data_IF_908068183792
#
_entry.id   IF_908068183792
#
_cell.length_a   1.000
_cell.length_b   1.000
_cell.length_c   1.000
_cell.angle_alpha   90.00
_cell.angle_beta   90.00
_cell.angle_gamma   90.00
#
_symmetry.space_group_name_H-M   'P 1'
#
loop_
_entity.id
_entity.type
_entity.pdbx_description
1 polymer ?
#
# COMPACT_ATOMS: atom_id res chain seq x y z
N UNK A 1 -15.99 -6.38 30.67
CA UNK A 1 -15.41 -7.10 31.22
C UNK A 1 -14.34 -6.19 31.73
N UNK A 2 -13.69 -5.97 32.86
CA UNK A 2 -12.93 -5.34 33.74
C UNK A 2 -11.80 -6.26 34.16
N UNK A 3 -10.69 -6.39 33.30
CA UNK A 3 -9.50 -6.99 33.52
C UNK A 3 -8.99 -6.53 35.19
N UNK A 4 -9.12 -7.74 35.74
CA UNK A 4 -8.38 -7.58 37.34
C UNK A 4 -6.73 -7.16 37.31
N UNK A 5 -6.33 -6.15 37.57
CA UNK A 5 -5.28 -5.97 37.82
C UNK A 5 -3.94 -6.38 38.26
N UNK A 6 -4.29 -8.29 38.50
CA UNK A 6 -3.40 -9.05 38.82
C UNK A 6 -3.29 -9.94 37.69
N UNK A 7 -3.97 -9.82 36.64
CA UNK A 7 -4.11 -11.37 35.48
C UNK A 7 -2.63 -10.49 34.82
N UNK A 8 -1.68 -11.19 34.89
CA UNK A 8 -0.31 -11.57 33.70
C UNK A 8 -0.97 -11.57 31.94
N UNK A 9 -1.03 -10.48 31.55
CA UNK A 9 -1.79 -11.21 30.13
C UNK A 9 -0.35 -11.43 28.98
N UNK A 10 -0.32 -12.78 29.31
CA UNK A 10 0.43 -14.01 28.40
C UNK A 10 1.61 -13.79 27.48
N UNK A 11 0.36 -12.48 26.45
CA UNK A 11 0.99 -12.06 25.36
C UNK A 11 1.64 -10.63 25.60
N UNK A 12 3.18 -10.63 25.16
CA UNK A 12 3.64 -9.27 25.21
C UNK A 12 3.93 -8.86 23.67
N UNK A 13 3.06 -8.22 22.98
CA UNK A 13 3.36 -7.31 21.56
C UNK A 13 4.16 -6.82 21.68
N UNK A 14 5.32 -6.56 20.30
CA UNK A 14 6.07 -5.63 20.27
C UNK A 14 5.38 -4.64 19.11
N UNK A 15 5.10 -3.04 18.85
CA UNK A 15 4.52 -2.98 18.13
C UNK A 15 5.79 -1.89 17.14
N UNK A 16 6.03 -1.93 15.48
CA UNK A 16 6.77 -1.43 15.24
C UNK A 16 6.03 -0.15 14.03
N UNK A 17 6.19 0.66 14.18
CA UNK A 17 5.37 2.13 13.88
C UNK A 17 6.76 2.96 12.79
N UNK A 18 6.59 2.18 11.85
CA UNK A 18 7.37 3.14 10.40
C UNK A 18 7.37 4.68 10.74
N UNK A 19 6.43 5.57 10.76
CA UNK A 19 5.73 6.51 10.66
C UNK A 19 5.96 7.37 11.50
N UNK A 20 6.38 7.13 12.86
CA UNK A 20 6.06 7.82 14.49
C UNK A 20 7.37 7.32 14.61
N UNK A 21 8.18 8.55 14.62
CA UNK A 21 9.42 8.60 16.08
C UNK A 21 8.92 9.36 16.87
N UNK A 22 7.97 8.54 18.17
CA UNK A 22 7.81 9.59 19.61
C UNK A 22 9.14 9.59 20.24
N UNK A 23 10.19 10.52 20.26
CA UNK A 23 11.32 11.15 20.64
C UNK A 23 10.62 11.72 22.12
N UNK A 24 11.50 10.82 23.27
CA UNK A 24 11.39 11.26 24.75
C UNK A 24 12.97 12.12 25.28
N UNK A 25 13.00 12.95 25.07
CA UNK A 25 14.78 13.59 25.56
C UNK A 25 15.62 12.89 24.35
N UNK A 26 15.34 12.85 23.13
CA UNK A 26 16.40 12.46 22.45
C UNK A 26 16.13 10.90 21.86
N UNK A 27 16.07 10.24 22.40
CA UNK A 27 15.70 8.64 22.91
C UNK A 27 14.28 8.43 21.91
N UNK A 28 14.49 7.30 21.02
CA UNK A 28 12.87 7.07 20.47
C UNK A 28 12.64 5.76 21.62
N UNK A 29 11.39 6.40 21.76
CA UNK A 29 10.78 5.22 22.88
C UNK A 29 10.47 3.71 22.87
N UNK A 30 10.27 3.45 21.11
CA UNK A 30 10.10 2.29 20.60
C UNK A 30 11.01 1.36 21.07
N UNK A 31 12.53 2.01 20.24
CA UNK A 31 14.08 1.75 20.46
C UNK A 31 14.54 1.56 22.02
N UNK A 32 14.19 2.30 22.46
CA UNK A 32 14.79 2.02 24.31
C UNK A 32 13.77 1.43 24.79
N UNK A 33 12.59 0.80 24.50
CA UNK A 33 11.48 -0.59 24.90
C UNK A 33 12.53 -1.36 24.52
N UNK A 34 12.34 -1.68 22.99
CA UNK A 34 12.80 -2.87 22.58
C UNK A 34 14.09 -3.59 23.30
N UNK A 35 15.63 -2.30 23.67
CA UNK A 35 16.48 -2.87 24.27
C UNK A 35 16.71 -2.93 25.38
N UNK A 36 16.09 -2.05 26.01
CA UNK A 36 15.42 -2.59 27.76
C UNK A 36 14.51 -3.69 27.78
N UNK A 37 14.11 -4.48 27.06
CA UNK A 37 12.73 -5.62 26.82
C UNK A 37 14.20 -6.77 26.43
N UNK A 38 14.79 -6.43 26.15
CA UNK A 38 16.38 -7.31 25.32
C UNK A 38 17.23 -7.92 26.23
N UNK A 39 17.50 -6.67 27.68
CA UNK A 39 18.40 -6.84 28.70
C UNK A 39 17.78 -8.32 29.95
N UNK A 40 18.84 -8.80 30.29
CA UNK A 40 18.36 -9.65 31.39
C UNK A 40 17.94 -8.87 32.68
N UNK A 41 17.51 -9.27 33.92
CA UNK A 41 17.41 -8.54 34.81
C UNK A 41 18.61 -8.02 35.54
N UNK A 42 19.67 -8.88 35.90
CA UNK A 42 21.26 -8.21 35.99
C UNK A 42 21.86 -7.43 35.36
N UNK A 43 21.85 -7.73 34.10
CA UNK A 43 22.08 -6.44 33.34
C UNK A 43 21.40 -5.28 32.98
N UNK A 44 19.79 -5.38 33.24
CA UNK A 44 19.17 -3.89 33.79
C UNK A 44 19.52 -3.31 35.29
N UNK A 45 19.79 -4.20 36.10
CA UNK A 45 20.13 -3.32 37.17
C UNK A 45 21.43 -3.20 37.68
N UNK A 46 22.28 -4.04 36.50
CA UNK A 46 23.69 -3.54 36.73
C UNK A 46 24.00 -1.69 36.23
N UNK A 47 22.82 -1.95 34.95
CA UNK A 47 22.85 -0.52 34.11
C UNK A 47 22.21 0.61 34.94
N UNK A 48 21.38 -0.02 35.97
CA UNK A 48 20.38 1.40 36.76
C UNK A 48 21.75 1.46 37.90
N UNK A 49 22.39 0.98 38.24
CA UNK A 49 23.51 1.14 39.17
C UNK A 49 24.54 2.13 39.12
N UNK A 50 25.26 1.78 38.17
CA UNK A 50 26.19 2.53 36.68
C UNK A 50 25.55 4.14 36.76
N UNK A 51 24.21 3.87 36.54
CA UNK A 51 23.56 4.98 35.85
C UNK A 51 23.60 6.45 37.29
N UNK A 52 22.91 5.22 38.35
CA UNK A 52 22.72 6.08 39.72
C UNK A 52 23.95 6.44 40.23
N UNK A 53 25.88 5.27 40.35
CA UNK A 53 27.02 6.29 40.30
C UNK A 53 27.40 6.96 39.61
N UNK A 54 26.98 7.58 38.55
CA UNK A 54 27.23 8.33 37.34
C UNK A 54 26.46 9.92 37.82
N UNK A 55 25.67 9.84 38.15
CA UNK A 55 24.41 11.28 39.08
C UNK A 55 24.93 11.41 40.14
N UNK A 56 26.04 10.19 41.26
CA UNK A 56 26.26 10.61 42.74
C UNK A 56 27.60 11.47 42.69
N UNK A 57 28.36 10.81 41.62
CA UNK A 57 29.47 11.56 41.04
C UNK A 57 29.52 13.16 40.79
N UNK A 58 28.28 12.77 39.54
CA UNK A 58 27.75 14.57 39.46
C UNK A 58 27.62 15.25 40.57
N UNK A 59 27.43 14.56 41.42
CA UNK A 59 26.59 15.86 42.34
C UNK A 59 27.57 15.94 43.65
N UNK A 60 28.46 15.42 43.32
CA UNK A 60 29.81 15.29 44.55
C UNK A 60 31.04 15.74 43.39
N UNK A 61 30.76 16.54 42.44
CA UNK A 61 31.80 17.43 41.53
C UNK A 61 32.16 18.74 41.92
N UNK A 62 33.39 19.23 42.18
CA UNK A 62 33.74 20.51 42.52
C UNK A 62 33.00 21.23 41.99
N UNK A 63 32.90 21.48 40.53
CA UNK A 63 32.09 23.03 40.00
C UNK A 63 30.13 23.04 40.65
N UNK A 64 30.20 21.76 40.75
CA UNK A 64 28.94 21.39 41.69
C UNK A 64 28.48 22.31 42.56
N UNK A 65 29.56 21.63 43.71
CA UNK A 65 29.75 21.86 45.15
C UNK A 65 30.35 23.50 45.52
N UNK A 66 31.15 24.04 44.28
CA UNK A 66 31.25 25.39 44.40
C UNK A 66 29.72 25.85 44.31
N UNK A 67 29.20 25.75 42.76
CA UNK A 67 27.97 26.39 42.98
C UNK A 67 26.63 26.67 43.86
N UNK A 68 27.29 25.35 44.65
CA UNK A 68 25.88 25.17 45.83
C UNK A 68 26.58 26.08 46.70
N UNK A 69 28.06 26.35 47.35
CA UNK A 69 28.53 27.15 47.93
C UNK A 69 27.93 28.62 48.21
N UNK A 70 28.37 28.99 46.41
CA UNK A 70 27.84 30.50 45.81
C UNK A 70 26.51 30.61 46.18
N UNK A 71 25.70 29.58 45.50
CA UNK A 71 24.14 29.56 45.99
C UNK A 71 23.65 30.06 46.98
N UNK A 72 24.44 29.36 48.29
CA UNK A 72 23.56 29.56 49.47
C UNK A 72 24.37 30.59 50.13
N UNK A 73 25.36 31.26 50.08
CA UNK A 73 25.82 32.58 50.78
C UNK A 73 24.98 33.44 49.72
N UNK A 74 24.55 33.54 48.72
CA UNK A 74 24.15 35.05 48.09
C UNK A 74 22.40 34.80 48.25
N UNK A 75 21.47 34.00 48.63
CA UNK A 75 20.53 34.07 48.89
C UNK A 75 19.68 33.58 50.33
N UNK A 76 20.19 34.47 51.51
CA UNK A 76 19.49 34.09 52.56
C UNK A 76 17.90 34.03 52.91
N UNK A 77 17.16 33.36 52.36
CA UNK A 77 15.72 33.07 52.25
C UNK A 77 15.23 32.78 53.49
N UNK A 78 15.88 31.57 54.09
CA UNK A 78 15.69 31.53 56.02
C UNK A 78 16.46 30.48 56.58
N UNK A 79 16.60 29.67 57.59
CA UNK A 79 17.27 29.16 58.21
C UNK A 79 17.43 28.04 57.72
N UNK A 80 17.30 27.40 56.31
CA UNK A 80 17.69 26.74 55.66
C UNK A 80 18.47 26.52 54.16
N UNK A 81 19.28 26.35 53.93
CA UNK A 81 19.87 26.35 52.93
C UNK A 81 19.66 25.30 51.16
N UNK A 82 19.85 26.47 50.38
CA UNK A 82 19.24 26.35 48.94
C UNK A 82 20.46 25.29 48.66
N UNK A 83 19.89 24.38 47.77
CA UNK A 83 21.08 23.35 46.93
C UNK A 83 20.37 23.11 45.99
N UNK A 84 21.10 22.61 44.79
CA UNK A 84 20.79 22.28 43.39
C UNK A 84 21.62 20.90 43.59
N UNK A 85 21.19 20.25 42.99
CA UNK A 85 21.32 18.44 43.12
C UNK A 85 20.29 17.86 42.10
N UNK A 86 21.07 16.77 41.29
CA UNK A 86 20.46 15.55 40.11
C UNK A 86 19.79 14.98 40.79
N UNK A 87 18.30 14.57 40.45
CA UNK A 87 17.40 14.05 40.77
C UNK A 87 17.66 11.81 40.77
N UNK A 88 17.99 11.70 42.00
CA UNK A 88 18.36 10.45 42.48
C UNK A 88 17.35 9.34 42.06
N UNK A 89 15.99 9.87 41.80
CA UNK A 89 14.77 9.15 42.15
C UNK A 89 14.82 7.96 40.45
N UNK A 90 14.17 7.11 41.28
CA UNK A 90 13.66 6.18 40.28
C UNK A 90 12.56 6.15 39.07
N UNK A 91 11.78 7.80 39.05
CA UNK A 91 11.13 8.49 37.86
C UNK A 91 12.23 8.62 36.69
N UNK A 92 13.40 9.14 36.82
CA UNK A 92 14.29 9.42 36.04
C UNK A 92 15.67 8.00 35.61
N UNK A 93 15.24 7.38 34.94
CA UNK A 93 15.69 5.91 34.63
C UNK A 93 16.77 6.06 33.52
N UNK A 94 17.58 5.51 33.55
CA UNK A 94 18.69 5.69 32.63
C UNK A 94 18.52 5.50 31.19
N UNK A 95 16.67 4.64 30.84
CA UNK A 95 16.56 4.64 29.80
C UNK A 95 16.06 5.65 28.99
N UNK A 96 15.28 6.75 29.58
CA UNK A 96 14.69 7.87 28.99
C UNK A 96 16.61 8.78 28.85
N UNK A 97 17.30 8.58 29.62
CA UNK A 97 18.75 9.19 29.31
C UNK A 97 19.92 9.39 27.97
N UNK A 98 19.30 8.02 27.79
CA UNK A 98 20.49 7.41 26.67
C UNK A 98 20.19 7.45 25.22
N UNK A 99 20.83 8.17 24.43
CA UNK A 99 20.85 8.33 23.33
C UNK A 99 21.25 7.38 22.69
N UNK A 100 20.07 6.55 21.37
CA UNK A 100 21.10 5.12 20.86
C UNK A 100 21.61 6.07 19.47
N UNK A 101 22.81 5.31 19.09
CA UNK A 101 24.07 5.73 18.25
C UNK A 101 23.75 4.65 17.00
N UNK A 102 23.97 5.29 16.09
CA UNK A 102 24.28 4.29 14.29
C UNK A 102 25.15 4.43 13.50
N UNK A 103 26.00 4.13 13.84
CA UNK A 103 27.26 4.35 13.14
C UNK A 103 28.01 6.21 13.52
N UNK A 104 27.86 5.68 14.88
CA UNK A 104 27.92 7.88 15.47
C UNK A 104 27.10 8.41 15.58
N UNK A 105 25.61 8.00 14.47
CA UNK A 105 24.78 9.21 14.12
C UNK A 105 23.87 8.87 15.43
N UNK A 106 23.29 9.98 15.83
CA UNK A 106 22.00 9.88 17.14
C UNK A 106 20.91 9.24 16.25
N UNK A 107 20.45 8.05 16.27
CA UNK A 107 19.05 7.50 15.79
C UNK A 107 18.02 8.35 15.31
N UNK A 108 17.78 9.46 16.05
CA UNK A 108 16.68 10.30 15.50
C UNK A 108 17.17 11.49 13.62
N UNK A 109 18.54 11.39 13.24
CA UNK A 109 19.13 11.71 12.80
C UNK A 109 19.57 11.17 11.55
N UNK A 110 19.33 9.35 11.66
CA UNK A 110 19.14 8.77 10.43
C UNK A 110 17.87 8.35 9.43
N UNK A 111 17.64 8.26 8.66
CA UNK A 111 16.26 8.49 7.38
C UNK A 111 15.36 7.44 8.25
N UNK A 112 14.12 7.49 8.24
CA UNK A 112 13.14 6.79 8.81
C UNK A 112 12.88 5.52 8.49
N UNK A 113 13.17 5.04 7.15
CA UNK A 113 13.61 3.95 6.65
C UNK A 113 14.64 3.24 7.31
N UNK A 114 15.65 4.07 7.58
CA UNK A 114 16.89 2.91 7.94
C UNK A 114 16.54 2.70 9.63
N UNK A 115 15.60 3.83 10.50
CA UNK A 115 14.94 3.61 11.88
C UNK A 115 13.79 2.65 11.56
N UNK A 116 13.40 1.91 10.69
CA UNK A 116 12.17 1.14 10.12
C UNK A 116 12.80 -0.44 10.37
N UNK A 117 13.78 -0.54 9.60
CA UNK A 117 14.73 -1.53 9.40
C UNK A 117 15.46 -2.02 10.82
N UNK A 118 16.52 -0.91 11.26
CA UNK A 118 17.15 -1.15 12.73
C UNK A 118 15.83 -1.59 13.84
N UNK A 119 14.93 -1.13 13.85
CA UNK A 119 13.53 -1.10 15.06
C UNK A 119 13.23 -2.84 14.61
N UNK A 120 12.68 -3.34 13.38
CA UNK A 120 12.29 -4.46 12.92
C UNK A 120 13.39 -5.42 13.54
N UNK A 121 14.54 -5.24 12.91
CA UNK A 121 15.54 -6.39 12.97
C UNK A 121 15.67 -6.83 14.74
N UNK A 122 15.98 -5.55 15.25
CA UNK A 122 16.06 -5.70 16.83
C UNK A 122 14.88 -6.34 17.43
N UNK A 123 13.96 -6.13 16.85
CA UNK A 123 12.57 -7.07 17.75
C UNK A 123 12.65 -8.35 17.40
N UNK A 124 13.20 -8.40 15.53
CA UNK A 124 13.04 -9.76 15.33
C UNK A 124 14.37 -10.70 15.92
N UNK A 125 15.07 -10.11 16.56
CA UNK A 125 16.93 -11.09 16.91
C UNK A 125 16.45 -10.66 18.74
N UNK A 126 16.34 -10.05 19.02
CA UNK A 126 16.40 -9.78 20.72
C UNK A 126 16.53 -11.37 21.09
N UNK A 127 17.40 -11.81 22.36
CA UNK A 127 17.38 -13.01 22.99
C UNK A 127 15.87 -13.44 23.94
N UNK A 128 15.41 -12.14 24.43
CA UNK A 128 14.15 -12.35 25.13
C UNK A 128 12.98 -12.21 24.00
N UNK A 129 12.93 -12.32 22.47
CA UNK A 129 12.24 -12.24 21.97
C UNK A 129 11.56 -13.91 21.31
N UNK A 130 12.02 -14.81 22.71
CA UNK A 130 11.86 -16.14 22.54
C UNK A 130 10.21 -16.04 23.10
N UNK A 131 10.26 -15.19 24.43
CA UNK A 131 9.02 -14.66 24.96
C UNK A 131 7.59 -14.12 24.82
N UNK A 132 8.27 -13.14 23.45
CA UNK A 132 7.19 -12.06 22.67
C UNK A 132 6.74 -13.39 21.20
N UNK A 133 5.62 -13.21 21.75
CA UNK A 133 5.09 -14.68 20.01
C UNK A 133 4.31 -13.18 19.35
N UNK A 134 4.10 -11.47 19.86
CA UNK A 134 3.47 -11.20 18.69
C UNK A 134 4.37 -9.85 18.14
N UNK A 135 4.22 -9.60 17.01
CA UNK A 135 4.88 -8.57 16.51
C UNK A 135 4.00 -7.87 15.35
N UNK A 136 3.49 -6.38 16.03
CA UNK A 136 3.00 -6.07 15.21
C UNK A 136 3.85 -5.08 14.22
N UNK A 137 3.64 -4.53 13.17
CA UNK A 137 4.47 -4.13 12.27
C UNK A 137 3.47 -2.98 11.17
N UNK A 138 3.66 -1.43 11.47
CA UNK A 138 2.40 -0.75 10.50
C UNK A 138 2.99 -0.12 9.80
N UNK A 139 2.63 -0.27 8.48
CA UNK A 139 3.28 -0.22 7.21
C UNK A 139 4.58 0.17 6.70
N UNK A 140 5.59 -1.07 6.81
CA UNK A 140 6.71 -1.09 6.73
C UNK A 140 7.46 -0.63 5.71
N UNK A 141 6.29 -0.28 4.63
CA UNK A 141 6.92 -0.04 3.36
C UNK A 141 7.12 1.75 3.23
N UNK A 142 6.75 2.18 4.11
CA UNK A 142 6.88 3.93 4.80
C UNK A 142 8.31 4.08 4.59
N UNK A 143 8.62 5.49 3.56
CA UNK A 143 9.90 5.62 3.48
C UNK A 143 11.55 4.73 3.72
N UNK A 144 10.77 3.63 2.49
CA UNK A 144 11.70 2.68 2.04
C UNK A 144 11.61 2.34 0.49
N UNK A 145 13.12 2.16 0.19
CA UNK A 145 13.13 2.18 -1.47
C UNK A 145 12.56 0.50 -1.63
N UNK A 146 12.61 0.24 -2.91
CA UNK A 146 11.84 -1.15 -3.36
C UNK A 146 13.09 -2.19 -3.15
N UNK A 147 14.49 -2.41 -3.05
CA UNK A 147 14.92 -2.59 -2.63
C UNK A 147 15.45 -2.88 -0.96
N UNK A 148 15.34 -1.99 -0.77
CA UNK A 148 15.48 -2.20 0.84
C UNK A 148 13.72 -2.44 1.57
N UNK A 149 12.57 -2.48 0.68
CA UNK A 149 11.83 -2.83 1.37
C UNK A 149 11.43 -4.53 1.24
N UNK A 150 11.96 -4.79 0.34
CA UNK A 150 12.28 -7.00 -0.19
C UNK A 150 13.28 -7.57 0.80
N UNK A 151 14.68 -6.25 1.05
CA UNK A 151 14.70 -6.90 1.95
C UNK A 151 14.47 -7.63 3.87
N UNK A 152 13.53 -6.02 3.88
CA UNK A 152 12.65 -6.03 4.94
C UNK A 152 11.89 -7.50 5.04
N UNK A 153 10.81 -7.51 4.38
CA UNK A 153 10.21 -8.60 4.16
C UNK A 153 10.86 -9.69 4.04
N UNK A 154 12.14 -10.27 3.35
CA UNK A 154 12.48 -11.24 3.41
C UNK A 154 13.39 -11.67 4.66
N UNK A 155 13.72 -10.67 5.31
CA UNK A 155 14.18 -11.06 7.19
C UNK A 155 12.83 -11.02 8.09
N UNK A 156 11.80 -10.58 8.00
CA UNK A 156 10.51 -10.77 8.77
C UNK A 156 10.23 -12.34 8.48
N UNK A 157 10.36 -12.77 6.91
CA UNK A 157 9.57 -14.10 6.70
C UNK A 157 10.95 -15.17 7.10
N UNK A 158 12.17 -14.81 7.39
CA UNK A 158 13.18 -15.90 7.92
C UNK A 158 13.45 -15.82 9.44
N UNK A 159 13.11 -14.78 9.99
CA UNK A 159 13.31 -14.66 11.11
C UNK A 159 12.08 -14.83 12.01
N UNK A 160 10.66 -14.38 11.31
CA UNK A 160 9.58 -14.53 11.96
C UNK A 160 8.85 -16.07 12.32
N UNK A 161 9.59 -16.87 11.42
CA UNK A 161 9.04 -18.38 11.75
C UNK A 161 7.98 -18.85 13.16
N UNK A 162 9.11 -18.20 13.87
CA UNK A 162 8.57 -18.67 15.25
C UNK A 162 7.73 -17.77 16.11
N UNK A 163 7.15 -16.99 14.93
CA UNK A 163 6.44 -15.73 15.99
C UNK A 163 4.97 -15.54 14.95
N UNK A 164 4.27 -15.18 15.84
CA UNK A 164 2.92 -14.19 14.87
C UNK A 164 2.99 -12.65 14.84
N UNK A 165 3.42 -12.41 13.46
CA UNK A 165 3.31 -11.51 13.09
C UNK A 165 1.89 -10.73 12.80
N UNK A 166 1.59 -9.57 12.43
CA UNK A 166 1.06 -9.01 11.98
C UNK A 166 1.37 -7.78 11.04
N UNK A 167 1.13 -7.23 10.03
CA UNK A 167 0.89 -6.16 9.74
C UNK A 167 0.08 -5.21 8.88
N UNK A 168 0.16 -4.38 9.09
CA UNK A 168 -0.93 -3.26 8.43
C UNK A 168 0.01 -3.17 7.12
N UNK A 169 -0.84 -2.85 6.12
CA UNK A 169 0.36 -2.26 4.85
C UNK A 169 -1.21 -1.67 3.42
N UNK A 170 -0.54 -0.74 2.81
CA UNK A 170 -1.21 -0.27 1.63
C UNK A 170 -0.69 -0.77 0.76
N UNK A 171 0.65 -1.67 0.63
CA UNK A 171 1.21 -1.98 -0.43
C UNK A 171 1.30 -3.41 -0.83
N UNK A 172 0.74 -3.22 -2.72
CA UNK A 172 0.25 -4.50 -3.02
C UNK A 172 1.84 -5.19 -2.71
N UNK A 173 3.24 -5.04 -3.18
CA UNK A 173 4.31 -5.54 -2.74
C UNK A 173 4.37 -6.66 -1.83
N UNK A 174 4.56 -5.90 -0.65
CA UNK A 174 4.33 -6.19 0.54
C UNK A 174 3.09 -7.78 0.87
N UNK A 175 1.94 -7.18 0.74
CA UNK A 175 0.88 -8.02 0.49
C UNK A 175 1.45 -9.35 -0.22
N UNK A 176 1.31 -9.12 -1.33
CA UNK A 176 2.28 -10.57 -2.30
C UNK A 176 3.34 -11.11 -2.04
N UNK A 177 4.25 -10.63 -1.51
CA UNK A 177 5.25 -10.75 -0.99
C UNK A 177 5.23 -12.00 0.57
N UNK A 178 4.56 -11.44 1.07
CA UNK A 178 3.79 -12.23 2.54
C UNK A 178 3.03 -13.21 2.13
N UNK A 179 2.21 -13.18 1.38
CA UNK A 179 1.50 -14.48 0.54
C UNK A 179 0.15 -14.18 1.19
N UNK A 180 -1.08 -14.16 0.10
CA UNK A 180 -2.23 -13.82 -0.15
C UNK A 180 -3.06 -14.67 0.97
N UNK A 181 -2.24 -16.20 1.13
CA UNK A 181 -2.81 -17.13 1.84
C UNK A 181 -3.77 -15.96 3.34
N UNK A 182 -2.62 -15.21 3.56
CA UNK A 182 -2.70 -14.83 5.06
C UNK A 182 -3.31 -13.39 5.24
N UNK A 183 -3.58 -12.90 3.76
CA UNK A 183 -4.45 -11.92 3.64
C UNK A 183 -5.24 -11.19 4.20
N UNK A 184 -5.89 -10.56 5.14
CA UNK A 184 -7.38 -10.20 5.62
C UNK A 184 -7.83 -8.59 5.31
N UNK A 185 -8.63 -8.23 4.42
CA UNK A 185 -9.02 -7.18 3.67
C UNK A 185 -9.94 -6.78 5.09
N UNK A 186 -9.76 -5.34 5.20
CA UNK A 186 -10.60 -4.57 5.83
C UNK A 186 -11.86 -3.73 5.14
N UNK A 187 -13.14 -3.92 4.93
CA UNK A 187 -13.95 -3.15 4.13
C UNK A 187 -15.01 -2.89 4.45
N UNK A 188 -15.76 -1.42 4.91
CA UNK A 188 -16.62 -1.03 5.80
C UNK A 188 -16.70 -1.66 7.28
N UNK A 189 -15.83 -1.55 8.02
CA UNK A 189 -15.84 -2.50 9.32
C UNK A 189 -16.06 -4.33 9.08
N UNK A 190 -15.73 -4.54 8.05
CA UNK A 190 -16.04 -5.80 8.07
C UNK A 190 -14.30 -6.68 7.34
N UNK A 191 -14.53 -8.22 7.96
CA UNK A 191 -12.84 -8.52 7.44
C UNK A 191 -13.44 -9.49 6.37
N UNK A 192 -12.72 -9.83 5.62
CA UNK A 192 -12.87 -10.74 4.20
C UNK A 192 -11.42 -11.47 3.82
N UNK A 193 -11.72 -12.52 3.75
CA UNK A 193 -10.37 -13.48 3.75
C UNK A 193 -9.76 -13.81 2.03
N UNK A 194 -9.04 -13.71 1.45
CA UNK A 194 -8.63 -14.50 0.03
C UNK A 194 -8.90 -16.13 -0.05
N UNK A 195 -8.74 -16.64 0.87
CA UNK A 195 -9.10 -18.17 0.65
C UNK A 195 -10.42 -17.97 0.71
N UNK A 196 -11.38 -17.05 0.75
CA UNK A 196 -12.72 -17.53 0.15
C UNK A 196 -13.49 -16.92 -0.74
N UNK A 197 -12.26 -16.85 -2.16
CA UNK A 197 -11.94 -16.90 -2.89
C UNK A 197 -12.28 -18.50 -3.90
N UNK A 198 -13.34 -18.64 -5.42
CA UNK A 198 -13.36 -19.84 -5.99
C UNK A 198 -11.76 -20.52 -5.91
N UNK A 199 -11.51 -21.58 -5.56
CA UNK A 199 -10.43 -22.04 -5.18
C UNK A 199 -9.06 -22.36 -6.45
N UNK A 200 -9.88 -21.89 -7.86
CA UNK A 200 -8.58 -22.01 -9.03
C UNK A 200 -8.45 -20.66 -8.76
N UNK A 201 -9.54 -19.61 -8.67
CA UNK A 201 -8.61 -18.02 -8.54
C UNK A 201 -8.28 -17.96 -7.07
N UNK A 202 -7.63 -18.28 -6.75
CA UNK A 202 -7.20 -17.91 -5.07
C UNK A 202 -6.05 -18.82 -6.11
N UNK A 203 -5.67 -19.62 -6.45
CA UNK A 203 -4.54 -20.45 -6.63
C UNK A 203 -3.76 -19.74 -7.84
N UNK A 204 -4.68 -19.11 -8.95
CA UNK A 204 -4.10 -17.98 -9.71
C UNK A 204 -3.56 -16.92 -9.14
N UNK A 205 -4.32 -16.44 -8.22
CA UNK A 205 -3.71 -15.35 -7.20
C UNK A 205 -1.92 -15.38 -6.27
N UNK A 206 -2.77 -16.94 -6.04
CA UNK A 206 -1.31 -17.19 -5.26
C UNK A 206 0.02 -17.37 -6.18
N UNK A 207 -0.04 -17.42 -7.40
CA UNK A 207 1.15 -17.65 -7.96
C UNK A 207 1.56 -16.45 -8.75
N UNK A 208 0.36 -15.55 -9.48
CA UNK A 208 0.53 -14.28 -10.32
C UNK A 208 0.00 -13.06 -9.79
N UNK A 209 -0.27 -13.10 -8.24
CA UNK A 209 -1.11 -11.53 -7.78
C UNK A 209 0.40 -10.40 -8.44
N UNK A 210 -0.54 -9.67 -9.12
CA UNK A 210 0.27 -8.55 -9.37
C UNK A 210 -0.47 -7.51 -8.97
N UNK A 211 0.36 -6.11 -9.55
CA UNK A 211 -0.20 -4.75 -8.90
C UNK A 211 -1.66 -4.47 -8.75
N UNK A 212 -2.31 -5.16 -10.30
CA UNK A 212 -3.51 -4.77 -10.71
C UNK A 212 -4.56 -5.17 -9.75
N UNK A 213 -4.12 -6.62 -9.05
CA UNK A 213 -4.91 -7.40 -8.24
C UNK A 213 -5.51 -6.62 -6.79
N UNK A 214 -4.52 -5.78 -6.28
CA UNK A 214 -4.52 -5.03 -5.18
C UNK A 214 -5.19 -3.40 -5.50
N UNK A 215 -4.84 -2.91 -6.94
CA UNK A 215 -5.46 -1.52 -7.89
C UNK A 215 -7.11 -2.23 -7.45
N UNK A 216 -7.47 -2.85 -8.04
CA UNK A 216 -8.82 -3.61 -7.79
C UNK A 216 -9.30 -3.48 -6.31
N UNK A 217 -8.48 -3.98 -5.55
CA UNK A 217 -9.10 -4.15 -4.13
C UNK A 217 -9.14 -2.95 -3.62
N UNK A 218 -8.42 -1.90 -3.59
CA UNK A 218 -8.13 -0.57 -3.00
C UNK A 218 -9.08 0.56 -3.66
N UNK A 219 -9.61 0.16 -4.91
CA UNK A 219 -10.25 1.33 -5.65
C UNK A 219 -12.05 1.04 -5.30
N UNK A 220 -12.57 2.42 -5.18
CA UNK A 220 -14.13 2.61 -4.53
C UNK A 220 -14.81 1.72 -6.27
N UNK A 221 -14.15 2.29 -7.38
CA UNK A 221 -14.81 1.93 -8.54
C UNK A 221 -14.08 1.33 -9.39
N UNK A 222 -14.29 0.52 -10.25
CA UNK A 222 -12.73 -0.27 -11.39
C UNK A 222 -13.38 -0.43 -12.84
N UNK A 223 -12.74 0.38 -13.93
CA UNK A 223 -12.91 -0.48 -15.33
C UNK A 223 -11.74 -1.14 -15.66
N UNK A 224 -12.22 -2.27 -16.19
CA UNK A 224 -11.31 -3.60 -16.04
C UNK A 224 -11.45 -3.67 -18.05
N UNK A 225 -10.22 -3.37 -18.38
CA UNK A 225 -10.22 -3.81 -20.05
C UNK A 225 -9.16 -4.64 -20.05
N UNK A 226 -9.22 -4.86 -21.48
CA UNK A 226 -8.15 -5.78 -21.90
C UNK A 226 -7.14 -5.39 -22.31
N UNK A 227 -6.55 -4.08 -22.47
CA UNK A 227 -5.25 -3.74 -22.99
C UNK A 227 -5.13 -2.46 -22.76
N UNK A 228 -3.87 -1.87 -23.26
CA UNK A 228 -3.54 -0.54 -23.27
C UNK A 228 -4.33 0.71 -24.47
N UNK A 229 -4.41 -0.43 -25.62
CA UNK A 229 -5.58 0.53 -25.77
C UNK A 229 -7.23 1.25 -26.26
N UNK A 230 -7.25 -0.51 -25.22
CA UNK A 230 -8.99 0.04 -24.60
C UNK A 230 -8.58 0.93 -23.66
N UNK A 231 -7.67 0.93 -22.66
CA UNK A 231 -7.68 1.82 -21.81
C UNK A 231 -7.63 3.18 -22.00
N UNK A 232 -6.90 3.54 -22.94
CA UNK A 232 -6.50 5.13 -23.53
C UNK A 232 -8.52 5.42 -24.61
N UNK A 233 -8.63 4.77 -25.15
CA UNK A 233 -9.81 4.89 -26.12
C UNK A 233 -10.97 5.40 -24.68
N UNK A 234 -11.36 4.52 -23.90
CA UNK A 234 -11.86 4.80 -22.59
C UNK A 234 -12.06 5.82 -21.77
N UNK A 235 -10.53 6.07 -21.52
CA UNK A 235 -10.21 7.26 -20.67
C UNK A 235 -10.15 8.80 -21.70
N UNK A 236 -9.95 8.41 -23.05
CA UNK A 236 -10.39 9.86 -23.92
C UNK A 236 -11.57 9.66 -24.01
N UNK A 237 -12.81 9.40 -23.98
CA UNK A 237 -13.97 9.30 -23.90
C UNK A 237 -14.45 9.80 -22.81
N UNK A 238 -13.75 9.24 -21.84
CA UNK A 238 -14.39 9.58 -20.76
C UNK A 238 -13.91 10.93 -19.99
N UNK A 239 -12.47 11.66 -20.72
CA UNK A 239 -12.33 12.95 -20.54
C UNK A 239 -12.78 13.79 -20.91
N UNK A 240 -13.81 13.73 -22.33
CA UNK A 240 -14.25 14.36 -23.74
C UNK A 240 -15.79 14.63 -22.75
N UNK A 241 -16.63 13.34 -22.02
CA UNK A 241 -17.99 13.55 -21.10
C UNK A 241 -17.80 13.94 -19.92
N UNK A 242 -16.56 14.11 -19.48
CA UNK A 242 -16.51 14.57 -18.04
C UNK A 242 -16.10 15.59 -17.49
N UNK A 243 -15.73 17.04 -18.12
CA UNK A 243 -15.35 18.37 -17.97
C UNK A 243 -13.63 18.44 -18.28
N UNK A 244 -13.48 17.51 -18.50
CA UNK A 244 -11.79 17.46 -19.04
C UNK A 244 -11.21 16.16 -18.30
N UNK A 245 -11.63 15.75 -16.83
CA UNK A 245 -11.32 15.07 -16.03
C UNK A 245 -11.08 13.51 -16.71
N UNK A 246 -9.74 12.99 -15.81
CA UNK A 246 -9.64 11.55 -16.05
C UNK A 246 -10.33 10.50 -15.08
N UNK A 247 -10.88 9.52 -15.58
CA UNK A 247 -11.17 8.90 -14.66
C UNK A 247 -10.58 8.71 -13.03
N UNK A 248 -9.35 8.62 -12.90
CA UNK A 248 -8.96 8.48 -11.29
C UNK A 248 -9.02 9.51 -10.69
N UNK A 249 -9.50 10.94 -11.46
CA UNK A 249 -9.72 12.24 -10.74
C UNK A 249 -11.26 12.38 -9.98
N UNK A 250 -12.20 11.40 -10.39
CA UNK A 250 -13.46 10.48 -9.96
C UNK A 250 -13.37 9.46 -9.46
N UNK A 251 -12.15 9.40 -8.62
CA UNK A 251 -12.08 7.83 -8.39
C UNK A 251 -12.33 6.45 -8.42
N UNK A 252 -12.26 6.55 -9.94
CA UNK A 252 -12.85 5.53 -10.96
C UNK A 252 -11.38 4.74 -11.35
N UNK A 253 -10.88 3.32 -10.82
CA UNK A 253 -9.53 2.99 -11.25
C UNK A 253 -9.70 2.58 -12.69
N UNK A 254 -9.15 2.42 -13.63
CA UNK A 254 -8.02 1.95 -15.32
C UNK A 254 -7.66 0.67 -15.36
N UNK A 255 -8.40 -0.71 -14.86
CA UNK A 255 -7.23 -1.70 -15.15
C UNK A 255 -7.08 -2.37 -15.89
N UNK A 256 -6.20 -2.92 -16.58
CA UNK A 256 -5.88 -3.56 -17.90
C UNK A 256 -5.75 -5.19 -17.36
N UNK A 257 -5.94 -5.74 -17.70
CA UNK A 257 -6.34 -7.43 -17.01
C UNK A 257 -5.84 -8.64 -17.85
N UNK A 258 -5.70 -8.25 -18.85
CA UNK A 258 -5.29 -9.26 -20.06
C UNK A 258 -5.74 -10.28 -20.45
N UNK A 259 -7.23 -10.15 -21.27
CA UNK A 259 -8.42 -11.13 -21.70
C UNK A 259 -8.43 -12.00 -20.71
N UNK A 260 -7.50 -13.17 -20.22
CA UNK A 260 -8.05 -14.38 -20.03
C UNK A 260 -8.31 -14.46 -17.92
N UNK A 261 -7.96 -13.01 -17.48
CA UNK A 261 -7.72 -12.95 -16.33
C UNK A 261 -9.19 -12.14 -15.75
N UNK A 262 -9.97 -11.73 -16.62
CA UNK A 262 -11.26 -10.88 -16.45
C UNK A 262 -12.20 -11.94 -15.46
N UNK A 263 -12.20 -13.14 -15.40
CA UNK A 263 -13.16 -14.11 -14.56
C UNK A 263 -12.81 -13.87 -13.32
N UNK A 264 -11.57 -13.73 -12.79
CA UNK A 264 -10.42 -13.79 -11.65
C UNK A 264 -10.78 -12.45 -11.12
N UNK A 265 -11.02 -11.17 -11.96
CA UNK A 265 -10.71 -10.10 -11.05
C UNK A 265 -12.17 -10.03 -10.90
N UNK A 266 -13.39 -10.77 -11.32
CA UNK A 266 -14.98 -10.54 -11.27
C UNK A 266 -15.18 -11.15 -9.94
N UNK A 267 -14.64 -12.71 -9.33
CA UNK A 267 -14.76 -13.28 -8.32
C UNK A 267 -14.38 -12.49 -7.01
N UNK A 268 -13.03 -11.98 -7.45
CA UNK A 268 -12.64 -10.46 -5.91
C UNK A 268 -13.32 -9.39 -5.79
N UNK A 269 -13.63 -9.10 -7.56
CA UNK A 269 -15.22 -7.93 -7.23
C UNK A 269 -16.49 -7.94 -6.32
N UNK A 270 -16.95 -9.44 -6.63
CA UNK A 270 -18.11 -10.09 -6.15
C UNK A 270 -18.14 -10.35 -4.90
N UNK A 271 -16.90 -11.12 -4.33
CA UNK A 271 -16.29 -11.50 -2.72
C UNK A 271 -16.16 -10.02 -2.12
N UNK A 272 -16.01 -9.14 -2.36
CA UNK A 272 -15.94 -7.67 -2.12
C UNK A 272 -17.01 -6.71 -1.99
N UNK A 273 -17.98 -7.43 -3.09
CA UNK A 273 -18.81 -6.23 -3.60
C UNK A 273 -18.61 -5.10 -4.08
N UNK A 274 -17.72 -5.39 -4.99
CA UNK A 274 -17.14 -3.55 -5.35
C UNK A 274 -17.63 -3.48 -6.92
N UNK A 275 -17.70 -2.36 -6.98
CA UNK A 275 -18.48 -1.49 -8.40
C UNK A 275 -17.70 -2.38 -9.73
N UNK A 276 -17.53 -2.56 -10.30
CA UNK A 276 -16.06 -3.06 -11.43
C UNK A 276 -17.44 -3.03 -12.82
N UNK A 277 -17.13 -2.47 -13.96
CA UNK A 277 -17.59 -2.62 -15.31
C UNK A 277 -16.46 -3.18 -16.20
N UNK A 278 -16.22 -3.70 -17.53
CA UNK A 278 -15.79 -4.84 -17.99
C UNK A 278 -15.79 -4.37 -19.14
N UNK A 279 -14.95 -3.50 -19.94
CA UNK A 279 -14.83 -3.65 -21.36
C UNK A 279 -14.18 -4.47 -22.18
N UNK A 280 -14.71 -5.38 -23.12
CA UNK A 280 -14.25 -6.65 -23.54
C UNK A 280 -15.07 -6.78 -25.08
N UNK A 281 -13.66 -7.38 -25.76
CA UNK A 281 -14.32 -7.97 -27.35
C UNK A 281 -15.25 -9.11 -27.28
N UNK A 282 -15.96 -9.25 -28.62
CA UNK A 282 -16.50 -10.40 -28.84
C UNK A 282 -16.08 -11.64 -29.12
N UNK A 283 -15.12 -11.24 -29.86
CA UNK A 283 -14.04 -12.23 -30.10
C UNK A 283 -15.10 -13.31 -31.64
N UNK A 284 -15.95 -12.59 -32.43
CA UNK A 284 -16.82 -13.31 -33.16
C UNK A 284 -17.62 -14.15 -32.76
N UNK A 285 -18.23 -13.85 -31.31
CA UNK A 285 -19.39 -14.98 -30.96
C UNK A 285 -19.58 -14.35 -29.58
N UNK A 286 -20.68 -13.38 -29.82
CA UNK A 286 -21.37 -12.77 -28.46
C UNK A 286 -21.71 -13.85 -27.41
N UNK A 287 -22.14 -14.65 -27.89
CA UNK A 287 -23.34 -15.52 -27.02
C UNK A 287 -22.17 -16.36 -26.11
N UNK A 288 -21.28 -17.18 -26.90
CA UNK A 288 -20.37 -17.98 -26.47
C UNK A 288 -19.63 -17.14 -25.47
N UNK A 289 -18.62 -15.85 -25.77
CA UNK A 289 -17.23 -14.73 -25.63
C UNK A 289 -18.33 -14.00 -24.01
N UNK A 290 -19.46 -13.82 -24.28
CA UNK A 290 -20.22 -12.78 -23.37
C UNK A 290 -21.04 -13.47 -22.28
N UNK A 291 -22.36 -13.60 -23.05
CA UNK A 291 -23.37 -14.40 -22.61
C UNK A 291 -23.32 -15.75 -21.47
N UNK A 292 -22.74 -16.52 -22.05
CA UNK A 292 -22.30 -18.03 -21.55
C UNK A 292 -21.25 -17.51 -20.53
N UNK A 293 -19.83 -16.92 -21.13
CA UNK A 293 -18.39 -17.01 -20.44
C UNK A 293 -18.98 -16.25 -19.12
N UNK A 294 -19.54 -15.47 -18.84
CA UNK A 294 -20.27 -14.28 -18.17
C UNK A 294 -21.01 -14.43 -17.46
N UNK A 295 -21.82 -15.43 -17.58
CA UNK A 295 -23.25 -16.12 -16.79
C UNK A 295 -23.43 -15.96 -15.79
N UNK A 296 -22.66 -15.87 -14.83
CA UNK A 296 -22.49 -16.05 -13.16
C UNK A 296 -22.13 -15.21 -12.78
N UNK A 297 -21.73 -14.16 -13.59
CA UNK A 297 -21.75 -12.10 -12.97
C UNK A 297 -22.80 -11.30 -13.85
N UNK A 298 -23.75 -11.67 -14.65
CA UNK A 298 -24.64 -11.08 -15.20
C UNK A 298 -25.78 -10.88 -14.20
N UNK A 299 -26.11 -9.39 -14.37
CA UNK A 299 -27.30 -9.28 -13.02
C UNK A 299 -27.06 -8.91 -11.72
N UNK A 300 -25.62 -9.27 -11.05
CA UNK A 300 -25.25 -8.20 -10.58
C UNK A 300 -25.44 -6.98 -10.25
N UNK A 301 -25.69 -6.23 -9.53
CA UNK A 301 -25.85 -5.04 -9.19
C UNK A 301 -24.68 -4.29 -9.23
N UNK A 302 -23.49 -4.83 -9.08
CA UNK A 302 -22.42 -3.68 -8.78
C UNK A 302 -21.36 -4.35 -9.77
N UNK A 303 -21.88 -5.55 -10.87
CA UNK A 303 -20.68 -5.85 -11.76
C UNK A 303 -21.45 -5.51 -13.12
N UNK A 304 -20.95 -4.32 -13.91
CA UNK A 304 -21.18 -4.20 -15.39
C UNK A 304 -20.19 -4.77 -16.53
N UNK A 305 -21.06 -5.99 -17.70
CA UNK A 305 -20.53 -5.95 -18.39
C UNK A 305 -20.43 -6.17 -19.62
N UNK A 306 -19.91 -5.18 -20.69
CA UNK A 306 -20.42 -4.48 -21.44
C UNK A 306 -19.01 -5.06 -22.99
N UNK A 307 -20.06 -5.49 -23.81
CA UNK A 307 -19.38 -5.46 -25.41
C UNK A 307 -20.55 -4.89 -26.38
N UNK A 308 -19.68 -5.05 -27.52
CA UNK A 308 -20.23 -4.95 -28.70
C UNK A 308 -20.98 -6.53 -29.04
N UNK A 309 -22.23 -6.34 -29.87
CA UNK A 309 -22.88 -7.81 -30.13
C UNK A 309 -22.82 -8.47 -31.37
N UNK A 310 -22.37 -7.17 -32.12
CA UNK A 310 -22.05 -7.48 -33.56
C UNK A 310 -20.60 -8.34 -33.76
N UNK A 311 -21.16 -9.75 -34.37
CA UNK A 311 -20.03 -10.89 -34.10
C UNK A 311 -18.55 -10.55 -35.47
N UNK A 312 -19.10 -9.81 -36.50
CA UNK A 312 -18.49 -9.53 -37.70
C UNK A 312 -17.16 -8.15 -37.13
N UNK A 313 -17.66 -7.39 -35.80
CA UNK A 313 -16.57 -6.61 -35.31
C UNK A 313 -16.47 -6.74 -34.21
N UNK A 314 -15.67 -8.11 -34.64
CA UNK A 314 -14.54 -8.90 -32.96
C UNK A 314 -13.95 -8.13 -31.96
N UNK A 315 -13.10 -7.27 -32.84
CA UNK A 315 -12.17 -6.33 -31.79
C UNK A 315 -12.43 -5.20 -32.21
N UNK A 316 -11.60 -4.39 -31.08
CA UNK A 316 -11.96 -2.53 -30.52
C UNK A 316 -11.59 -1.76 -31.75
N UNK A 317 -10.86 -2.29 -32.89
CA UNK A 317 -10.31 -1.65 -33.98
C UNK A 317 -11.29 -1.52 -35.18
N UNK A 318 -11.93 -2.94 -35.80
CA UNK A 318 -13.18 -2.77 -36.44
C UNK A 318 -14.48 -2.25 -35.83
N UNK A 319 -14.50 -2.15 -34.68
CA UNK A 319 -15.95 -1.72 -33.99
C UNK A 319 -15.54 0.00 -34.04
N UNK A 320 -14.26 0.44 -33.89
CA UNK A 320 -14.03 2.06 -33.62
C UNK A 320 -14.05 2.85 -35.11
N UNK A 321 -13.47 2.00 -35.84
CA UNK A 321 -13.58 2.03 -37.43
C UNK A 321 -14.89 2.28 -37.65
N UNK A 322 -15.62 1.51 -37.52
CA UNK A 322 -17.25 1.40 -38.38
C UNK A 322 -18.37 2.44 -37.50
N UNK A 323 -18.11 3.29 -36.65
CA UNK A 323 -18.82 4.02 -35.98
C UNK A 323 -18.06 5.29 -36.49
N UNK A 324 -16.60 5.59 -37.34
CA UNK A 324 -15.62 6.48 -38.11
C UNK A 324 -16.07 6.31 -39.29
N UNK A 325 -16.41 5.09 -39.86
CA UNK A 325 -16.26 5.00 -41.92
C UNK A 325 -16.99 6.24 -42.50
N UNK A 326 -18.16 7.22 -41.98
CA UNK A 326 -18.43 7.96 -42.41
C UNK A 326 -17.47 9.45 -42.84
N UNK A 327 -16.33 9.47 -41.44
CA UNK A 327 -15.38 10.79 -41.95
C UNK A 327 -14.29 10.51 -42.05
N UNK A 328 -13.39 9.27 -43.06
CA UNK A 328 -12.43 8.76 -42.95
C UNK A 328 -11.09 9.95 -43.19
N UNK A 329 -11.50 10.98 -43.53
CA UNK A 329 -10.46 12.07 -43.41
C UNK A 329 -10.31 12.64 -42.12
N UNK A 330 -11.00 12.62 -41.57
CA UNK A 330 -11.22 13.13 -39.84
C UNK A 330 -10.46 12.08 -38.73
N UNK A 331 -10.86 10.34 -39.39
CA UNK A 331 -10.89 9.21 -38.83
C UNK A 331 -9.00 8.91 -39.07
N UNK A 332 -8.25 9.52 -40.14
CA UNK A 332 -6.80 9.02 -40.90
C UNK A 332 -6.06 10.03 -40.20
N UNK A 333 -6.69 11.20 -39.81
CA UNK A 333 -5.73 12.38 -39.57
C UNK A 333 -5.33 12.33 -38.02
N UNK A 334 -6.65 11.63 -37.00
CA UNK A 334 -6.36 11.64 -35.58
C UNK A 334 -5.17 10.05 -35.45
N UNK A 335 -5.42 9.01 -36.17
CA UNK A 335 -5.30 8.03 -35.99
C UNK A 335 -3.60 7.90 -36.53
N UNK A 336 -3.12 8.68 -37.35
CA UNK A 336 -2.14 8.97 -37.98
C UNK A 336 -1.87 8.26 -39.02
N UNK A 337 -2.93 7.87 -40.34
CA UNK A 337 -2.72 6.89 -41.26
C UNK A 337 -2.27 7.85 -42.08
N UNK A 338 -1.10 7.28 -43.47
CA UNK A 338 -0.68 7.51 -44.31
C UNK A 338 -1.71 7.95 -45.25
N UNK A 339 -1.91 9.23 -46.08
CA UNK A 339 -3.14 9.32 -47.15
C UNK A 339 -2.59 8.52 -48.45
N UNK A 340 -2.06 7.83 -48.43
CA UNK A 340 -1.42 6.82 -50.17
C UNK A 340 -2.39 5.70 -50.58
N UNK A 341 -3.43 5.11 -49.17
CA UNK A 341 -4.05 3.89 -49.18
C UNK A 341 -5.83 4.41 -49.20
N UNK A 342 -6.68 3.71 -49.14
CA UNK A 342 -7.83 3.99 -49.80
C UNK A 342 -8.90 3.21 -49.18
N UNK A 343 -8.37 1.72 -49.38
CA UNK A 343 -9.54 0.78 -48.81
C UNK A 343 -9.50 0.62 -47.59
N UNK A 344 -11.02 0.51 -46.28
CA UNK A 344 -11.39 0.15 -45.24
C UNK A 344 -10.91 -0.37 -44.78
N UNK A 345 -10.09 -1.82 -45.28
CA UNK A 345 -9.59 -3.33 -44.35
C UNK A 345 -8.18 -2.63 -44.42
N UNK A 346 -7.46 -1.78 -45.08
CA UNK A 346 -5.97 -1.29 -45.02
C UNK A 346 -6.31 0.04 -43.76
N UNK A 347 -6.90 0.19 -43.25
CA UNK A 347 -7.40 1.24 -42.21
C UNK A 347 -7.02 0.10 -40.92
N UNK A 348 -7.98 -0.51 -40.93
CA UNK A 348 -8.17 -1.76 -39.73
C UNK A 348 -7.21 -1.89 -39.24
N UNK A 349 -6.75 -3.13 -40.68
CA UNK A 349 -5.31 -3.63 -40.56
C UNK A 349 -3.98 -2.76 -39.99
N UNK A 350 -4.32 -1.21 -40.56
CA UNK A 350 -2.77 -0.21 -40.17
C UNK A 350 -3.18 0.07 -38.43
N UNK A 351 -4.38 -0.34 -37.92
CA UNK A 351 -4.91 0.22 -36.01
C UNK A 351 -4.62 -1.25 -35.48
N UNK A 352 -4.98 -2.28 -36.13
CA UNK A 352 -4.17 -3.76 -35.69
C UNK A 352 -2.68 -3.77 -35.31
N UNK A 353 -1.99 -3.22 -36.70
CA UNK A 353 -0.58 -3.57 -36.81
C UNK A 353 0.37 -1.86 -35.59
N UNK A 354 -0.59 -1.23 -35.79
CA UNK A 354 -0.09 -0.15 -34.78
C UNK A 354 -0.40 -0.25 -33.32
N UNK A 355 -1.12 -1.43 -32.80
CA UNK A 355 -1.84 -1.65 -31.55
C UNK A 355 -2.25 -0.10 -30.90
N UNK A 356 -1.39 0.30 -29.63
CA UNK A 356 -1.27 1.27 -29.09
C UNK A 356 -1.22 2.50 -29.47
N UNK A 357 -0.38 2.85 -30.34
CA UNK A 357 0.10 3.85 -30.94
C UNK A 357 -1.15 4.29 -31.74
N UNK A 358 -1.92 4.37 -32.57
CA UNK A 358 -3.12 4.87 -32.68
C UNK A 358 -3.54 5.20 -31.74
N UNK A 359 -4.38 4.71 -30.85
CA UNK A 359 -4.99 4.77 -29.53
C UNK A 359 -4.45 6.20 -28.58
N UNK A 360 -2.77 6.19 -28.91
CA UNK A 360 -2.01 7.24 -27.96
C UNK A 360 -2.43 8.54 -28.97
N UNK A 361 -2.16 8.05 -30.22
CA UNK A 361 -2.83 9.59 -30.97
C UNK A 361 -4.25 9.68 -30.97
N UNK A 362 -4.68 9.17 -31.08
CA UNK A 362 -6.51 9.13 -30.32
C UNK A 362 -6.29 10.12 -28.82
N UNK A 363 -5.70 9.56 -27.77
CA UNK A 363 -6.09 10.47 -26.39
C UNK A 363 -5.28 11.68 -26.92
N UNK A 364 -4.25 11.63 -27.44
CA UNK A 364 -3.52 13.28 -27.20
C UNK A 364 -4.00 14.43 -28.33
N UNK A 365 -5.17 13.74 -29.05
CA UNK A 365 -6.14 14.71 -30.77
C UNK A 365 -7.22 15.23 -29.82
N UNK A 366 -7.17 16.39 -30.30
CA UNK A 366 -8.19 17.71 -29.78
C UNK A 366 -9.58 17.25 -30.98
N UNK A 367 -9.50 16.78 -31.72
CA UNK A 367 -10.46 15.97 -32.90
C UNK A 367 -11.32 15.23 -32.24
N UNK A 368 -12.69 15.38 -32.40
CA UNK A 368 -13.38 14.51 -31.52
C UNK A 368 -14.20 13.63 -32.61
N UNK A 369 -14.11 12.70 -32.27
CA UNK A 369 -14.22 11.15 -33.00
C UNK A 369 -15.51 10.72 -32.51
N UNK A 370 -16.67 9.79 -32.80
CA UNK A 370 -17.36 8.88 -32.26
C UNK A 370 -16.25 7.55 -31.98
N UNK A 371 -17.91 6.91 -30.57
CA UNK A 371 -16.95 5.80 -30.06
C UNK A 371 -17.90 4.89 -29.96
N UNK A 372 -17.66 3.62 -29.68
CA UNK A 372 -18.54 2.37 -29.89
C UNK A 372 -19.17 2.19 -28.55
N UNK A 373 -20.86 2.28 -28.84
CA UNK A 373 -21.71 2.11 -27.71
C UNK A 373 -21.52 1.44 -26.77
N UNK A 374 -20.86 0.36 -26.63
CA UNK A 374 -21.01 -0.84 -25.68
C UNK A 374 -19.27 -0.11 -24.48
N UNK A 375 -18.72 1.08 -25.17
CA UNK A 375 -17.78 2.08 -24.74
C UNK A 375 -18.63 3.24 -23.86
N UNK A 376 -19.80 3.76 -24.12
CA UNK A 376 -20.15 4.73 -23.92
C UNK A 376 -20.88 4.42 -22.72
N UNK A 377 -21.99 2.92 -22.81
CA UNK A 377 -22.84 2.99 -21.85
C UNK A 377 -21.32 2.67 -20.69
N UNK A 378 -19.98 2.32 -20.34
CA UNK A 378 -19.20 2.12 -19.52
C UNK A 378 -19.05 3.38 -18.78
N UNK A 379 -19.29 4.48 -19.95
CA UNK A 379 -19.03 5.70 -18.98
C UNK A 379 -20.18 6.51 -18.21
N UNK A 380 -21.40 6.23 -18.65
CA UNK A 380 -22.54 6.52 -18.53
C UNK A 380 -22.97 5.54 -17.25
N UNK A 381 -22.59 4.45 -16.97
CA UNK A 381 -22.45 3.59 -15.73
C UNK A 381 -20.87 4.04 -14.67
N UNK A 382 -20.48 4.86 -15.01
CA UNK A 382 -18.89 5.01 -14.55
C UNK A 382 -19.59 6.74 -13.29
N UNK A 383 -21.23 7.39 -14.35
CA UNK A 383 -21.47 8.66 -13.47
C UNK A 383 -22.44 8.58 -12.66
N UNK A 384 -23.33 6.82 -13.21
CA UNK A 384 -24.23 6.66 -12.13
C UNK A 384 -23.68 6.27 -10.59
#
# INVERSE_FOLDING_TARGET
MTFARDLVIPIKPVLIDSSSSKLKNGSDVYLSKIIKDGLDRNEQIGLAQSYRKLKQSFNEDTNITALNTKISNNIPISDKQLSITVDLSSNNSWESQLTTNFNNIPFDQIGKGEQCIVKTNLALTHSHARDKNLILIEEPENHLSHTKLNTLISQIQEKGRDKQIIISTHSSFVANKLGLENLILIDNKKTKFFKDLPSDTYKYFQKLAGYETLRLILSNKAVLVEGPSDELVFQKLYKQESNDKLPIEDGIDVISVQSLAFKRFLDIANLLNKNVAVITDNDGDFDTNITHKYQGYLGLTHIFISADNKNDLNTLEPQFFDVNKHDLSKLRSVIGYPTTYTENQQIINYMINQKTDWALKLFESDIILEYPIYIKRVVEWCKS
#
